data_IF_801299376409
#
_entry.id   IF_801299376409
#
_cell.length_a   1.000
_cell.length_b   1.000
_cell.length_c   1.000
_cell.angle_alpha   90.00
_cell.angle_beta   90.00
_cell.angle_gamma   90.00
#
_symmetry.space_group_name_H-M   'P 1'
#
loop_
_entity.id
_entity.type
_entity.pdbx_description
1 polymer ?
#
# COMPACT_ATOMS: atom_id res chain seq x y z
N UNK A 1 -18.30 18.75 10.66
CA UNK A 1 -17.96 17.99 11.66
C UNK A 1 -18.44 16.69 11.63
N UNK A 2 -17.28 15.63 11.79
CA UNK A 2 -17.78 14.20 11.32
C UNK A 2 -18.74 13.53 12.59
N UNK A 3 -19.77 13.22 12.31
CA UNK A 3 -20.51 12.79 13.29
C UNK A 3 -20.39 10.83 13.80
N UNK A 4 -20.02 10.55 14.54
CA UNK A 4 -19.67 9.42 14.45
C UNK A 4 -20.34 8.33 14.70
N UNK A 5 -21.43 8.40 14.80
CA UNK A 5 -22.95 8.06 14.59
C UNK A 5 -23.48 7.49 13.14
N UNK A 6 -22.98 8.52 12.19
CA UNK A 6 -23.74 8.52 11.24
C UNK A 6 -23.30 7.26 10.53
N UNK A 7 -24.37 6.30 9.91
CA UNK A 7 -24.05 5.34 9.24
C UNK A 7 -23.70 5.82 8.03
N UNK A 8 -22.25 4.92 6.93
CA UNK A 8 -21.87 5.53 5.89
C UNK A 8 -22.62 5.07 4.96
N UNK A 9 -22.83 6.30 3.88
CA UNK A 9 -23.67 6.12 2.49
C UNK A 9 -22.83 5.29 1.24
N UNK A 10 -21.27 4.80 1.55
CA UNK A 10 -20.53 4.11 0.54
C UNK A 10 -19.72 3.51 1.93
N UNK A 11 -20.03 1.74 1.18
CA UNK A 11 -19.06 0.41 1.44
C UNK A 11 -18.59 -0.05 0.11
N UNK A 12 -16.94 -0.56 0.69
CA UNK A 12 -16.21 -1.16 0.10
C UNK A 12 -16.57 -2.81 0.62
N UNK A 13 -16.87 -3.57 -0.54
CA UNK A 13 -17.16 -4.99 0.09
C UNK A 13 -16.25 -5.86 -0.70
N UNK A 14 -15.06 -6.38 0.03
CA UNK A 14 -13.85 -7.28 -0.55
C UNK A 14 -14.87 -8.70 -0.53
N UNK A 15 -14.62 -9.38 -1.27
CA UNK A 15 -15.13 -11.19 -1.94
C UNK A 15 -14.02 -11.56 -1.16
N UNK A 16 -13.68 -11.99 -0.06
CA UNK A 16 -12.69 -12.93 0.49
C UNK A 16 -12.65 -14.47 0.05
N UNK A 17 -13.62 -15.17 -0.02
CA UNK A 17 -14.05 -16.45 -1.10
C UNK A 17 -15.55 -16.28 -1.61
N UNK A 18 -15.74 -17.47 -2.12
CA UNK A 18 -17.46 -17.43 -2.51
C UNK A 18 -18.40 -17.64 -1.72
N UNK A 19 -18.12 -17.53 -0.48
CA UNK A 19 -19.54 -17.23 0.15
C UNK A 19 -19.06 -16.73 1.54
N UNK A 20 -17.95 -15.76 1.29
CA UNK A 20 -17.85 -14.96 2.66
C UNK A 20 -17.22 -13.60 2.30
N UNK A 21 -17.68 -12.67 2.60
CA UNK A 21 -17.12 -11.12 1.65
C UNK A 21 -17.30 -10.37 3.44
N UNK A 22 -16.22 -9.10 3.32
CA UNK A 22 -16.18 -8.83 4.54
C UNK A 22 -16.37 -7.01 3.76
N UNK A 23 -17.24 -5.86 4.43
CA UNK A 23 -17.62 -4.72 3.66
C UNK A 23 -16.92 -3.48 5.42
N UNK A 24 -16.38 -2.74 4.25
CA UNK A 24 -16.06 -1.43 5.44
C UNK A 24 -17.06 -0.40 4.96
N UNK A 25 -16.68 0.55 5.77
CA UNK A 25 -17.77 1.63 5.43
C UNK A 25 -16.94 2.71 5.10
N UNK A 26 -16.73 3.64 3.94
CA UNK A 26 -15.98 4.66 3.17
C UNK A 26 -16.10 6.23 4.19
N UNK A 27 -15.01 6.11 5.19
CA UNK A 27 -15.57 8.07 5.52
C UNK A 27 -15.24 9.15 4.43
N UNK A 28 -14.14 8.43 3.50
CA UNK A 28 -14.21 9.36 2.86
C UNK A 28 -13.50 8.90 1.33
N UNK A 29 -13.64 9.09 0.09
CA UNK A 29 -13.22 8.71 -1.13
C UNK A 29 -12.32 9.86 -1.47
N UNK A 30 -10.89 9.24 -1.95
CA UNK A 30 -9.49 10.48 -2.14
C UNK A 30 -9.30 10.49 -4.11
N UNK A 31 -9.65 8.99 -4.48
CA UNK A 31 -9.48 8.43 -5.67
C UNK A 31 -10.48 7.30 -6.00
N UNK A 32 -10.65 7.56 -7.42
CA UNK A 32 -11.35 6.19 -8.13
C UNK A 32 -11.06 6.01 -9.57
N UNK A 33 -10.61 5.33 -10.21
CA UNK A 33 -9.93 5.93 -11.46
C UNK A 33 -9.73 4.09 -12.02
N UNK A 34 -9.93 4.06 -13.36
CA UNK A 34 -9.70 2.90 -14.46
C UNK A 34 -8.41 2.91 -14.97
N UNK A 35 -7.39 2.47 -14.45
CA UNK A 35 -6.06 2.32 -15.29
C UNK A 35 -6.02 1.63 -15.99
N UNK A 36 -4.55 1.32 -17.69
CA UNK A 36 -5.27 0.63 -18.32
C UNK A 36 -4.74 -1.37 -18.11
N UNK A 37 -4.62 -1.06 -16.56
CA UNK A 37 -4.50 -2.64 -15.98
C UNK A 37 -5.64 -3.48 -14.85
N UNK A 38 -6.00 -2.24 -14.19
CA UNK A 38 -7.46 -2.61 -13.57
C UNK A 38 -7.99 -1.03 -12.58
N UNK A 39 -9.23 -1.35 -11.91
CA UNK A 39 -9.77 -0.29 -11.24
C UNK A 39 -8.94 -0.37 -9.70
N UNK A 40 -8.82 1.16 -9.52
CA UNK A 40 -8.11 1.86 -8.37
C UNK A 40 -8.67 2.11 -7.48
N UNK A 41 -8.99 2.07 -6.47
CA UNK A 41 -9.97 3.40 -5.29
C UNK A 41 -8.82 3.53 -4.34
N UNK A 42 -8.88 5.03 -3.63
CA UNK A 42 -8.29 5.36 -2.92
C UNK A 42 -9.20 6.05 -1.95
N UNK A 43 -9.33 5.44 -0.60
CA UNK A 43 -10.35 5.95 0.35
C UNK A 43 -9.91 5.93 1.78
N UNK A 44 -10.29 6.51 2.74
CA UNK A 44 -10.44 6.33 4.54
C UNK A 44 -11.70 5.47 4.40
N UNK A 45 -11.42 4.28 5.04
CA UNK A 45 -12.17 3.08 5.49
C UNK A 45 -12.42 2.73 6.52
N UNK A 46 -12.36 3.57 7.57
CA UNK A 46 -13.07 4.12 8.90
C UNK A 46 -12.36 3.53 9.81
N UNK A 47 -11.57 2.24 10.40
CA UNK A 47 -10.62 2.07 11.68
C UNK A 47 -9.17 1.49 11.07
N UNK A 48 -9.32 1.49 10.01
CA UNK A 48 -7.91 1.08 9.50
C UNK A 48 -7.34 2.10 8.27
N UNK A 49 -8.20 3.38 8.42
CA UNK A 49 -7.26 4.76 8.10
C UNK A 49 -7.65 4.46 6.22
N UNK A 50 -6.61 5.26 5.70
CA UNK A 50 -6.84 5.11 4.27
C UNK A 50 -6.08 3.66 3.72
N UNK A 51 -6.86 3.00 2.72
CA UNK A 51 -6.63 1.42 1.98
C UNK A 51 -6.56 1.93 0.56
N UNK A 52 -5.57 1.44 -0.16
CA UNK A 52 -5.25 1.04 -1.41
C UNK A 52 -6.45 -0.03 -2.12
N UNK A 53 -7.50 0.46 -2.67
CA UNK A 53 -8.06 -1.20 -3.36
C UNK A 53 -7.77 -1.23 -5.02
N UNK A 54 -7.03 -2.49 -5.36
CA UNK A 54 -7.40 -2.52 -6.48
C UNK A 54 -8.32 -3.84 -6.89
N UNK A 55 -9.08 -3.62 -8.13
CA UNK A 55 -10.29 -4.90 -8.33
C UNK A 55 -11.28 -5.06 -7.66
N UNK A 56 -11.11 -4.26 -6.12
CA UNK A 56 -12.17 -4.79 -5.11
C UNK A 56 -11.41 -5.59 -4.00
N UNK A 57 -10.25 -5.51 -4.57
CA UNK A 57 -9.53 -5.89 -3.21
C UNK A 57 -8.51 -5.22 -2.41
N UNK A 58 -8.74 -4.96 -1.25
CA UNK A 58 -7.98 -4.44 -0.49
C UNK A 58 -6.45 -4.96 0.04
N UNK A 59 -5.14 -4.06 -0.76
CA UNK A 59 -4.45 -4.25 -1.32
C UNK A 59 -3.58 -3.54 0.30
N UNK A 60 -3.21 -2.92 1.04
CA UNK A 60 -2.55 -2.08 2.35
C UNK A 60 -3.32 -0.94 2.63
N UNK A 61 -3.26 -0.94 3.76
CA UNK A 61 -3.81 0.11 4.61
C UNK A 61 -2.89 0.65 5.55
N UNK A 62 -3.11 2.05 5.97
CA UNK A 62 -2.20 2.72 6.71
C UNK A 62 -2.21 2.18 8.54
N UNK A 63 -3.53 2.46 8.63
CA UNK A 63 -3.94 1.64 9.78
C UNK A 63 -2.75 0.52 10.42
N UNK A 64 -2.35 -0.53 9.29
CA UNK A 64 -1.57 -2.12 9.58
C UNK A 64 -0.77 -2.28 8.46
N UNK A 65 -0.45 -1.63 7.57
CA UNK A 65 0.21 -2.06 6.43
C UNK A 65 1.72 -2.26 7.00
N UNK A 66 2.21 -2.25 7.94
CA UNK A 66 3.29 -2.72 8.93
C UNK A 66 3.72 -4.31 9.08
N UNK A 67 2.49 -4.87 9.56
CA UNK A 67 1.86 -6.26 9.56
C UNK A 67 2.42 -7.31 8.18
N UNK A 68 2.34 -6.13 7.06
CA UNK A 68 2.39 -6.89 5.60
C UNK A 68 3.96 -6.68 5.48
N UNK A 69 4.25 -5.34 5.67
CA UNK A 69 5.73 -4.84 5.10
C UNK A 69 6.76 -5.34 5.70
N UNK A 70 6.44 -5.10 6.95
CA UNK A 70 7.87 -5.76 7.87
C UNK A 70 8.32 -7.41 7.38
N UNK A 71 7.16 -8.16 7.85
CA UNK A 71 7.95 -9.37 7.33
C UNK A 71 8.14 -9.87 6.13
N UNK A 72 7.77 -9.45 5.12
CA UNK A 72 7.99 -9.54 3.81
C UNK A 72 8.80 -9.23 3.23
N UNK A 73 9.67 -7.66 4.02
CA UNK A 73 11.23 -7.42 3.79
C UNK A 73 12.28 -7.99 4.90
N UNK A 74 11.78 -8.29 6.17
CA UNK A 74 12.88 -8.18 7.15
C UNK A 74 13.09 -10.33 7.06
N UNK A 75 12.27 -10.71 7.28
CA UNK A 75 12.33 -12.36 6.95
C UNK A 75 13.60 -12.77 6.43
N UNK A 76 13.06 -12.38 4.83
CA UNK A 76 14.33 -13.20 3.76
C UNK A 76 15.92 -12.16 4.05
N UNK A 77 15.58 -10.87 4.36
CA UNK A 77 16.80 -9.97 4.82
C UNK A 77 17.69 -10.34 6.08
N UNK A 78 17.09 -10.95 7.23
CA UNK A 78 17.40 -11.69 7.62
C UNK A 78 18.35 -13.31 7.83
N UNK A 79 17.70 -13.92 6.87
CA UNK A 79 18.23 -15.09 6.38
C UNK A 79 19.41 -15.15 5.44
N UNK A 80 19.46 -14.09 4.58
CA UNK A 80 20.37 -13.51 3.66
C UNK A 80 21.66 -12.88 4.64
N UNK A 81 20.93 -12.58 5.72
CA UNK A 81 22.27 -11.90 6.80
C UNK A 81 22.89 -10.66 6.43
N UNK A 82 23.00 -9.84 5.24
CA UNK A 82 23.77 -8.95 4.74
C UNK A 82 23.33 -8.21 3.33
N UNK A 83 22.07 -8.17 3.24
CA UNK A 83 21.32 -7.84 1.71
C UNK A 83 22.03 -6.13 1.46
N UNK A 84 22.06 -6.47 0.31
CA UNK A 84 22.70 -4.91 -0.78
C UNK A 84 22.31 -4.34 -1.33
N UNK A 85 21.41 -5.73 -2.52
CA UNK A 85 20.55 -5.12 -3.47
C UNK A 85 19.07 -5.46 -3.22
N UNK A 86 17.90 -5.02 -3.25
CA UNK A 86 17.12 -5.30 -3.19
C UNK A 86 15.83 -5.28 -4.64
N UNK A 87 15.01 -6.25 -5.31
CA UNK A 87 14.44 -6.35 -6.25
C UNK A 87 12.76 -6.14 -6.01
N UNK A 88 12.09 -5.54 -5.55
CA UNK A 88 10.59 -5.64 -5.41
C UNK A 88 9.63 -5.64 -6.94
N UNK A 89 8.94 -6.26 -7.35
CA UNK A 89 8.50 -6.63 -8.13
C UNK A 89 6.59 -6.42 -7.77
N UNK A 90 6.42 -5.02 -8.21
CA UNK A 90 5.02 -4.75 -7.68
C UNK A 90 5.43 -3.22 -6.75
N UNK A 91 4.92 -3.30 -5.45
CA UNK A 91 5.28 -2.39 -4.21
C UNK A 91 5.01 -0.92 -4.78
N UNK A 92 3.73 -0.62 -5.63
CA UNK A 92 3.75 1.08 -5.88
C UNK A 92 3.04 1.83 -4.73
N UNK A 93 2.93 1.26 -3.37
CA UNK A 93 2.86 2.22 -2.29
C UNK A 93 4.49 2.31 -1.65
N UNK A 94 5.31 1.31 -1.93
CA UNK A 94 6.56 2.08 -1.70
C UNK A 94 6.60 1.57 -0.07
N UNK A 95 5.71 0.67 0.56
CA UNK A 95 6.01 0.49 1.64
C UNK A 95 6.83 -0.92 1.89
N UNK A 96 7.66 -1.39 1.06
CA UNK A 96 7.99 -2.66 1.42
C UNK A 96 9.76 -2.43 0.93
N UNK A 97 9.83 -0.93 0.06
CA UNK A 97 10.96 -0.34 0.13
C UNK A 97 11.02 0.79 1.17
N UNK A 98 10.74 0.87 1.64
CA UNK A 98 10.69 1.82 3.21
C UNK A 98 11.13 0.78 4.08
N UNK A 99 10.71 -0.62 4.40
CA UNK A 99 11.25 -1.30 5.10
C UNK A 99 12.74 -1.84 4.66
N UNK A 100 13.24 -2.03 2.98
CA UNK A 100 14.35 -2.35 2.80
C UNK A 100 15.30 -1.42 3.08
N UNK A 101 14.82 -0.09 2.95
CA UNK A 101 16.00 1.37 3.19
C UNK A 101 16.48 0.93 4.60
N UNK A 102 15.91 0.42 5.61
CA UNK A 102 16.06 0.59 7.06
C UNK A 102 17.26 -0.50 7.24
N UNK A 103 17.65 -1.58 6.48
CA UNK A 103 18.91 -1.78 6.60
C UNK A 103 20.09 -1.36 6.22
N UNK A 104 21.07 -0.77 6.91
CA UNK A 104 22.14 0.00 6.99
C UNK A 104 23.26 -0.57 5.32
N UNK A 105 22.64 -1.73 5.39
CA UNK A 105 23.94 -2.74 4.52
C UNK A 105 23.31 -2.40 2.79
N UNK A 106 22.20 -2.27 2.90
CA UNK A 106 21.23 -2.30 1.62
C UNK A 106 22.05 -0.72 1.25
N UNK A 107 22.43 -0.23 -0.42
CA UNK A 107 22.85 0.23 -1.18
C UNK A 107 22.20 0.60 -2.39
N UNK A 108 21.10 -0.51 -2.62
CA UNK A 108 20.37 -0.31 -3.88
C UNK A 108 18.69 -0.75 -3.88
N UNK A 109 17.57 -0.44 -3.91
CA UNK A 109 16.38 -0.68 -3.74
C UNK A 109 15.77 -0.56 -5.10
N UNK A 110 15.53 -1.37 -5.92
CA UNK A 110 14.54 -1.72 -6.97
C UNK A 110 13.38 -1.58 -6.71
N UNK A 111 12.40 -0.75 -7.17
CA UNK A 111 10.85 -0.97 -7.46
C UNK A 111 10.44 -1.34 -9.03
N UNK A 112 9.62 -1.91 -9.16
CA UNK A 112 9.19 -2.28 -10.72
C UNK A 112 7.85 -2.38 -10.64
N UNK A 113 7.01 -1.48 -10.63
CA UNK A 113 5.54 -1.70 -11.29
C UNK A 113 5.23 -1.15 -12.55
N UNK A 114 4.05 -2.51 -12.74
CA UNK A 114 4.06 -1.95 -14.38
C UNK A 114 3.01 -0.99 -14.39
N UNK A 115 1.95 -0.68 -13.37
CA UNK A 115 0.81 0.24 -13.17
C UNK A 115 1.53 1.80 -12.86
N UNK A 116 1.82 2.72 -13.65
CA UNK A 116 2.07 4.30 -13.10
C UNK A 116 1.34 4.71 -12.65
N UNK A 117 -0.01 4.74 -13.33
CA UNK A 117 -1.27 5.18 -12.23
C UNK A 117 -1.20 5.12 -11.29
N UNK A 118 -1.04 3.90 -10.39
CA UNK A 118 -0.93 3.46 -9.15
C UNK A 118 -0.13 3.89 -8.66
N UNK A 119 1.22 3.98 -9.31
CA UNK A 119 2.67 4.56 -8.86
C UNK A 119 1.92 6.23 -8.26
N UNK A 120 1.63 7.00 -9.05
CA UNK A 120 1.38 8.40 -9.34
C UNK A 120 0.48 8.70 -7.76
N UNK A 121 -0.92 7.77 -8.02
CA UNK A 121 -2.09 8.10 -6.95
C UNK A 121 -1.67 7.70 -5.20
N UNK A 122 -0.56 6.82 -5.06
CA UNK A 122 -0.07 5.88 -3.87
C UNK A 122 1.06 7.46 -3.53
N UNK A 123 1.66 8.00 -4.28
CA UNK A 123 2.54 8.68 -3.94
C UNK A 123 1.68 10.30 -3.60
N UNK A 124 0.70 10.30 -4.70
CA UNK A 124 0.06 11.85 -3.92
C UNK A 124 -1.23 11.31 -2.20
N UNK A 125 -1.53 10.27 -2.09
CA UNK A 125 -2.63 10.03 -1.33
C UNK A 125 -2.42 8.73 0.10
N UNK A 126 -1.21 8.53 -0.56
CA UNK A 126 -0.77 7.63 0.75
C UNK A 126 0.79 7.74 1.37
N UNK A 127 1.40 9.17 1.18
CA UNK A 127 2.37 9.37 1.68
C UNK A 127 3.23 8.39 2.68
N UNK A 128 2.19 8.58 3.51
CA UNK A 128 2.50 7.99 5.15
C UNK A 128 3.08 6.94 4.98
N UNK A 129 2.46 6.06 4.01
CA UNK A 129 3.03 4.33 3.86
C UNK A 129 5.12 4.56 3.40
N UNK A 130 4.76 5.72 1.94
CA UNK A 130 6.34 5.82 1.31
C UNK A 130 6.84 6.10 1.95
N UNK A 131 6.88 7.33 2.83
CA UNK A 131 7.65 8.18 3.92
C UNK A 131 8.89 8.79 2.97
N UNK A 132 9.88 8.63 3.83
CA UNK A 132 11.59 9.09 3.40
C UNK A 132 11.82 8.17 1.97
N UNK A 133 11.02 6.88 1.78
CA UNK A 133 11.58 5.99 0.55
C UNK A 133 10.84 6.62 -0.67
N UNK A 134 10.44 7.67 -1.04
CA UNK A 134 10.45 7.81 -2.00
C UNK A 134 11.37 9.24 -2.72
N UNK A 135 11.99 9.75 -1.62
CA UNK A 135 12.83 10.08 -2.25
C UNK A 135 14.67 9.71 -1.72
N UNK A 136 14.39 8.84 -1.38
CA UNK A 136 16.30 8.27 -0.54
C UNK A 136 16.66 8.02 -2.07
N UNK A 137 18.07 8.45 -2.15
CA UNK A 137 18.78 8.05 -3.22
C UNK A 137 19.04 6.52 -3.65
N UNK A 138 18.83 5.74 -2.78
CA UNK A 138 19.26 4.18 -3.30
C UNK A 138 18.16 3.39 -3.62
N UNK A 139 16.69 4.41 -3.76
CA UNK A 139 15.55 3.58 -4.20
C UNK A 139 15.38 4.39 -5.62
N UNK A 140 14.81 2.85 -6.48
CA UNK A 140 14.56 3.40 -8.16
C UNK A 140 13.44 2.80 -8.27
N UNK A 141 12.02 3.68 -8.40
CA UNK A 141 11.08 3.25 -9.25
C UNK A 141 10.76 3.63 -10.45
#
# INVERSE_FOLDING_TARGET
MDDPEREPCLWITEHLTPYGTVSHGVKQLYASKQTKYQSMIIADIGPYGKALVLDGRIQTTTGDEYLYHEPIIHLPSLLHGRPKKVLILGGADLGAAREALKWKSVEEVVVIDIDGDVVELCAKHLPEIAQDSADDERCKL
#
